data_IF_201474819707
#
_entry.id   IF_201474819707
#
_cell.length_a   1.000
_cell.length_b   1.000
_cell.length_c   1.000
_cell.angle_alpha   90.00
_cell.angle_beta   90.00
_cell.angle_gamma   90.00
#
_symmetry.space_group_name_H-M   'P 1'
#
loop_
_entity.id
_entity.type
_entity.pdbx_description
1 polymer ?
#
# COMPACT_ATOMS: atom_id res chain seq x y z
N UNK A 1 -26.47 9.04 -14.46
CA UNK A 1 -26.55 8.15 -12.66
C UNK A 1 -26.01 8.38 -11.95
N UNK A 2 -26.60 9.18 -11.04
CA UNK A 2 -26.37 9.77 -9.27
C UNK A 2 -26.10 8.96 -8.37
N UNK A 3 -25.13 8.74 -7.67
CA UNK A 3 -25.16 8.19 -6.43
C UNK A 3 -25.50 8.55 -5.48
N UNK A 4 -26.52 8.55 -4.55
CA UNK A 4 -26.80 9.56 -3.38
C UNK A 4 -26.28 8.24 -2.06
N UNK A 5 -25.64 8.77 -1.28
CA UNK A 5 -25.12 7.77 0.07
C UNK A 5 -26.75 8.31 0.69
N UNK A 6 -26.83 7.29 1.50
CA UNK A 6 -27.76 7.67 2.11
C UNK A 6 -27.13 6.28 3.81
N UNK A 7 -27.52 7.08 5.16
CA UNK A 7 -26.87 6.26 6.29
C UNK A 7 -28.23 5.92 6.78
N UNK A 8 -28.05 4.39 7.05
CA UNK A 8 -28.92 4.51 8.61
C UNK A 8 -30.27 3.90 8.76
N UNK A 9 -30.67 2.72 8.84
CA UNK A 9 -31.47 2.61 9.78
C UNK A 9 -31.74 0.74 10.11
N UNK A 10 -31.53 0.10 11.13
CA UNK A 10 -32.50 -0.70 11.69
C UNK A 10 -33.27 -0.73 12.57
N UNK A 11 -34.11 -1.81 12.96
CA UNK A 11 -33.46 -3.05 14.04
C UNK A 11 -34.06 -4.27 13.53
N UNK A 12 -33.92 -5.46 13.95
CA UNK A 12 -34.20 -6.56 14.43
C UNK A 12 -33.71 -8.16 14.48
N UNK A 13 -33.36 -8.98 15.13
CA UNK A 13 -32.14 -9.79 14.67
C UNK A 13 -32.91 -11.10 14.91
N UNK A 14 -31.66 -12.15 13.95
CA UNK A 14 -31.77 -12.88 13.18
C UNK A 14 -30.71 -14.18 13.91
N UNK A 15 -31.47 -15.22 14.74
CA UNK A 15 -30.63 -16.25 15.61
C UNK A 15 -29.31 -16.87 14.81
N UNK A 16 -28.07 -17.58 14.64
CA UNK A 16 -27.47 -18.40 14.38
C UNK A 16 -27.44 -19.53 14.16
N UNK A 17 -27.90 -20.61 13.43
CA UNK A 17 -28.05 -21.73 12.93
C UNK A 17 -26.75 -22.28 13.43
N UNK A 18 -26.78 -23.43 14.01
CA UNK A 18 -25.61 -24.42 14.29
C UNK A 18 -24.98 -25.29 13.20
N UNK A 19 -23.51 -25.54 13.18
CA UNK A 19 -22.84 -26.14 12.31
C UNK A 19 -22.91 -27.89 12.90
N UNK A 20 -23.22 -28.51 11.54
CA UNK A 20 -23.48 -30.26 12.02
C UNK A 20 -21.63 -30.77 12.72
N UNK A 21 -21.96 -31.60 13.45
CA UNK A 21 -20.82 -32.62 13.84
C UNK A 21 -20.42 -33.50 13.08
N UNK A 22 -19.34 -33.78 12.88
CA UNK A 22 -18.42 -34.88 12.01
C UNK A 22 -18.32 -35.56 12.83
N UNK A 23 -18.55 -36.92 12.83
CA UNK A 23 -17.79 -37.85 13.28
C UNK A 23 -16.45 -38.61 12.97
N UNK A 24 -15.64 -38.99 13.32
CA UNK A 24 -14.79 -39.45 12.67
C UNK A 24 -14.52 -40.99 12.81
N UNK A 25 -14.84 -41.78 11.62
CA UNK A 25 -14.91 -42.86 11.63
C UNK A 25 -13.75 -43.49 10.76
N UNK A 26 -12.65 -44.37 10.96
CA UNK A 26 -11.91 -45.28 10.53
C UNK A 26 -11.38 -45.44 9.34
N UNK A 27 -10.10 -45.22 9.11
CA UNK A 27 -8.75 -45.47 8.18
C UNK A 27 -9.35 -47.08 7.41
N UNK A 28 -9.23 -46.82 6.27
CA UNK A 28 -9.14 -48.15 5.12
C UNK A 28 -8.85 -48.04 3.76
N UNK A 29 -7.62 -47.55 3.55
CA UNK A 29 -6.76 -48.00 1.85
C UNK A 29 -7.73 -47.78 0.98
N UNK A 30 -7.30 -46.26 0.05
CA UNK A 30 -7.67 -46.81 -1.40
C UNK A 30 -6.32 -45.94 -1.73
N UNK A 31 -5.42 -46.84 -2.77
CA UNK A 31 -4.45 -46.49 -3.64
C UNK A 31 -4.61 -45.20 -4.83
N UNK A 32 -3.95 -44.39 -4.71
CA UNK A 32 -3.83 -42.98 -4.93
C UNK A 32 -2.58 -43.09 -6.15
N UNK A 33 -3.08 -43.13 -7.18
CA UNK A 33 -2.15 -43.36 -9.06
C UNK A 33 -1.15 -41.56 -8.84
N UNK A 34 -0.23 -41.96 -8.81
CA UNK A 34 0.76 -40.60 -8.68
C UNK A 34 1.01 -40.45 -9.52
N UNK A 35 -0.31 -39.13 -10.40
CA UNK A 35 0.53 -38.16 -11.16
C UNK A 35 0.90 -37.10 -10.70
N UNK A 36 2.41 -36.74 -10.47
CA UNK A 36 2.71 -35.26 -10.02
C UNK A 36 2.68 -34.79 -11.56
N UNK A 37 2.11 -32.98 -10.65
CA UNK A 37 2.33 -32.48 -12.27
C UNK A 37 3.59 -32.03 -12.37
N UNK A 38 4.37 -31.55 -13.25
CA UNK A 38 5.12 -31.47 -13.50
C UNK A 38 5.68 -29.89 -13.26
N UNK A 39 6.14 -29.71 -11.95
CA UNK A 39 6.58 -28.41 -11.30
C UNK A 39 7.77 -28.05 -11.99
N UNK A 40 7.93 -26.96 -12.61
CA UNK A 40 9.23 -26.53 -13.39
C UNK A 40 9.82 -26.60 -11.87
N UNK A 41 11.29 -27.49 -12.61
CA UNK A 41 12.37 -27.96 -11.76
C UNK A 41 12.67 -26.30 -11.10
N UNK A 42 12.34 -26.56 -9.52
CA UNK A 42 12.79 -25.65 -8.59
C UNK A 42 14.43 -25.44 -8.51
N UNK A 43 14.97 -24.25 -8.97
CA UNK A 43 16.29 -23.91 -9.12
C UNK A 43 16.90 -24.27 -7.63
N UNK A 44 17.99 -25.10 -7.96
CA UNK A 44 18.90 -25.84 -6.97
C UNK A 44 19.00 -24.75 -5.71
N UNK A 45 18.67 -25.24 -4.70
CA UNK A 45 18.98 -24.49 -3.39
C UNK A 45 19.81 -23.91 -2.87
N UNK A 46 21.03 -24.48 -3.74
CA UNK A 46 22.42 -24.14 -3.55
C UNK A 46 22.75 -22.91 -3.96
N UNK A 47 21.82 -22.14 -5.13
CA UNK A 47 22.00 -20.79 -5.42
C UNK A 47 21.56 -19.85 -5.06
N UNK A 48 21.76 -19.17 -4.09
CA UNK A 48 21.60 -18.01 -3.40
C UNK A 48 20.92 -17.99 -1.73
N UNK A 49 21.27 -18.50 -1.04
CA UNK A 49 21.07 -18.03 0.22
C UNK A 49 21.95 -17.27 0.77
N UNK A 50 21.66 -16.21 2.02
CA UNK A 50 22.71 -15.56 2.68
C UNK A 50 23.89 -15.95 2.85
N UNK A 51 25.01 -15.07 2.66
CA UNK A 51 26.36 -15.15 2.71
C UNK A 51 26.65 -14.11 4.32
N UNK A 52 26.27 -14.22 5.51
CA UNK A 52 27.16 -13.36 6.44
C UNK A 52 29.02 -14.09 6.41
N UNK A 53 29.63 -13.02 5.94
CA UNK A 53 30.84 -13.47 6.20
C UNK A 53 31.63 -14.11 5.11
N UNK A 54 30.74 -14.47 3.75
CA UNK A 54 31.33 -15.42 2.70
C UNK A 54 31.33 -16.89 3.00
N UNK A 55 30.67 -17.28 3.77
CA UNK A 55 30.57 -18.60 4.31
C UNK A 55 28.91 -19.03 4.29
N UNK A 56 28.68 -20.27 3.79
CA UNK A 56 27.80 -20.85 3.95
C UNK A 56 26.92 -21.07 5.13
N UNK A 57 25.85 -20.91 5.74
CA UNK A 57 25.09 -21.48 6.51
C UNK A 57 23.72 -22.27 5.79
N UNK A 58 23.60 -23.37 6.18
CA UNK A 58 22.79 -24.26 5.47
C UNK A 58 21.53 -23.43 6.42
N UNK A 59 20.14 -23.45 5.86
CA UNK A 59 18.89 -22.27 6.43
C UNK A 59 18.53 -22.88 7.73
N UNK A 60 18.79 -24.08 8.07
CA UNK A 60 17.93 -24.83 9.11
C UNK A 60 19.34 -24.40 10.33
N UNK A 61 20.11 -24.19 10.03
CA UNK A 61 21.19 -23.48 10.99
C UNK A 61 21.61 -21.72 11.24
N UNK A 62 20.26 -21.16 10.39
CA UNK A 62 20.82 -19.41 10.68
C UNK A 62 19.87 -19.24 11.82
N UNK A 63 20.10 -19.05 12.80
CA UNK A 63 19.58 -17.67 14.02
C UNK A 63 19.15 -16.61 13.00
N UNK A 64 17.84 -16.00 13.85
CA UNK A 64 17.49 -14.63 13.43
C UNK A 64 18.86 -13.46 13.97
N UNK A 65 19.79 -13.67 14.77
CA UNK A 65 20.79 -12.67 15.38
C UNK A 65 21.89 -12.89 13.60
N UNK A 66 22.19 -14.35 12.86
CA UNK A 66 22.87 -14.26 11.86
C UNK A 66 22.06 -12.97 10.30
N UNK A 67 20.87 -13.60 10.06
CA UNK A 67 19.88 -12.58 9.60
C UNK A 67 20.55 -11.06 10.12
N UNK A 68 20.06 -10.81 11.07
CA UNK A 68 19.92 -9.06 11.28
C UNK A 68 21.47 -8.81 11.31
N UNK A 69 22.43 -9.34 11.67
CA UNK A 69 23.75 -9.28 11.53
C UNK A 69 24.30 -8.56 10.49
N UNK A 70 23.87 -9.71 9.25
CA UNK A 70 24.17 -9.72 7.85
C UNK A 70 23.63 -8.23 7.37
N UNK A 71 22.25 -7.95 7.46
CA UNK A 71 21.93 -6.79 7.08
C UNK A 71 22.51 -5.49 7.38
N UNK A 72 22.87 -5.56 8.76
CA UNK A 72 23.84 -4.61 9.18
C UNK A 72 24.89 -4.35 8.40
N UNK A 73 25.78 -5.19 8.08
CA UNK A 73 27.04 -5.25 7.60
C UNK A 73 26.67 -5.09 6.05
N UNK A 74 26.10 -4.91 5.36
CA UNK A 74 25.17 -4.87 4.11
C UNK A 74 24.86 -3.42 4.08
N UNK A 75 24.01 -3.05 4.93
CA UNK A 75 23.63 -1.42 4.64
C UNK A 75 25.14 -0.50 5.05
N UNK A 76 25.86 -0.92 5.57
CA UNK A 76 27.00 -0.19 5.67
C UNK A 76 27.73 0.08 4.41
N UNK A 77 27.99 -0.78 3.64
CA UNK A 77 28.42 -0.60 2.07
C UNK A 77 27.71 -0.17 1.17
N UNK A 78 26.45 0.22 0.88
CA UNK A 78 25.63 0.58 0.45
C UNK A 78 25.11 2.29 0.72
N UNK A 79 25.18 2.66 1.75
CA UNK A 79 24.40 3.97 2.06
C UNK A 79 25.33 5.08 1.51
N UNK A 80 25.97 5.47 0.80
CA UNK A 80 26.50 6.10 -0.15
C UNK A 80 25.21 6.78 -0.92
N UNK A 81 23.80 6.31 -0.71
CA UNK A 81 23.26 7.24 -1.33
C UNK A 81 22.50 8.80 -1.09
N UNK A 82 23.80 9.30 -1.88
CA UNK A 82 23.13 11.02 -1.31
C UNK A 82 21.73 11.46 -1.30
N UNK A 83 21.13 11.85 -0.25
CA UNK A 83 19.87 12.64 -0.04
C UNK A 83 18.77 12.17 -0.92
N UNK A 84 18.00 11.29 -0.79
CA UNK A 84 16.56 11.01 -1.04
C UNK A 84 16.05 12.14 -0.19
N UNK A 85 15.81 13.77 0.13
CA UNK A 85 15.41 14.52 1.20
C UNK A 85 14.05 13.48 1.32
N UNK A 86 13.29 12.91 0.97
CA UNK A 86 12.28 12.21 1.44
C UNK A 86 12.10 11.00 2.52
N UNK A 87 13.25 10.25 2.20
CA UNK A 87 13.38 9.30 3.14
C UNK A 87 13.78 9.48 4.64
N UNK A 88 14.73 10.82 4.52
CA UNK A 88 15.51 11.25 6.32
C UNK A 88 14.09 12.41 6.31
N UNK A 89 12.95 11.91 7.14
CA UNK A 89 11.60 12.99 7.37
C UNK A 89 12.29 12.68 8.94
N UNK A 90 11.71 13.90 9.48
CA UNK A 90 11.83 13.81 11.11
C UNK A 90 10.29 13.06 12.02
N UNK A 91 10.62 12.48 12.77
CA UNK A 91 9.79 11.36 13.63
C UNK A 91 8.85 11.83 14.11
N UNK A 92 8.64 13.27 14.61
CA UNK A 92 7.18 13.90 14.41
C UNK A 92 6.20 13.99 13.48
N UNK A 93 6.84 13.80 12.35
CA UNK A 93 5.95 13.45 11.09
C UNK A 93 5.48 12.36 11.12
N UNK A 94 6.06 11.36 11.42
CA UNK A 94 5.57 9.57 11.10
C UNK A 94 4.68 9.85 12.45
N UNK A 95 5.15 10.52 13.82
CA UNK A 95 3.93 9.88 15.02
C UNK A 95 2.79 10.47 14.44
N UNK A 96 3.06 11.85 14.07
CA UNK A 96 1.53 12.60 13.62
C UNK A 96 0.72 11.67 12.40
N UNK A 97 0.91 10.95 11.11
CA UNK A 97 0.27 9.75 10.84
C UNK A 97 -0.20 8.58 11.22
N UNK A 98 0.77 8.30 12.75
CA UNK A 98 0.62 7.14 12.82
C UNK A 98 -0.39 7.28 14.05
N UNK A 99 -0.78 8.71 14.25
CA UNK A 99 -1.85 8.91 15.80
C UNK A 99 -3.22 8.65 15.34
N UNK A 100 -3.22 8.55 13.99
CA UNK A 100 -4.31 8.63 13.21
C UNK A 100 -5.87 7.49 13.87
N UNK A 101 -7.09 7.91 14.61
CA UNK A 101 -7.60 7.19 14.81
C UNK A 101 -8.10 5.87 14.36
N UNK A 102 -8.60 6.48 12.52
CA UNK A 102 -8.66 5.08 12.04
C UNK A 102 -8.60 4.91 10.32
N UNK A 103 -8.23 4.33 10.13
CA UNK A 103 -8.16 3.57 8.51
C UNK A 103 -6.19 3.65 8.34
N UNK A 104 -5.90 2.29 8.09
CA UNK A 104 -4.87 1.58 7.60
C UNK A 104 -4.58 2.44 5.65
N UNK A 105 -5.70 2.59 5.17
CA UNK A 105 -5.60 2.70 3.90
C UNK A 105 -4.15 4.38 3.94
N UNK A 106 -5.23 4.95 4.71
CA UNK A 106 -5.14 6.42 4.38
C UNK A 106 -3.68 6.58 5.12
N UNK A 107 -3.01 5.94 6.16
CA UNK A 107 -1.90 5.88 6.63
C UNK A 107 -1.04 5.35 5.84
N UNK A 108 -1.50 4.16 5.07
CA UNK A 108 -0.54 3.88 3.84
C UNK A 108 -0.41 4.25 2.91
N UNK A 109 -1.37 5.17 2.49
CA UNK A 109 -1.42 5.81 1.18
C UNK A 109 -0.52 7.44 1.56
N UNK A 110 -0.51 7.97 2.96
CA UNK A 110 0.14 9.41 3.10
C UNK A 110 1.47 8.52 2.95
N UNK A 111 1.90 7.62 4.39
CA UNK A 111 3.07 6.89 3.97
C UNK A 111 4.16 7.00 2.70
N UNK A 112 3.08 6.06 1.37
CA UNK A 112 3.64 5.98 0.05
C UNK A 112 4.19 8.00 -0.70
N UNK A 113 2.42 8.77 0.39
CA UNK A 113 3.03 10.03 -0.80
C UNK A 113 4.48 10.58 -0.27
N UNK A 114 4.71 10.50 0.87
CA UNK A 114 5.82 10.90 1.55
C UNK A 114 7.14 10.40 1.14
N UNK A 115 6.99 9.20 0.96
CA UNK A 115 8.28 8.16 0.54
C UNK A 115 8.35 8.60 -1.32
N UNK A 116 7.59 9.40 -1.62
CA UNK A 116 7.48 8.85 -3.26
C UNK A 116 7.21 7.75 -4.21
N UNK A 117 6.19 7.39 -3.22
CA UNK A 117 6.13 5.42 -3.59
C UNK A 117 4.58 5.54 -3.65
N UNK A 118 4.07 6.54 -4.69
CA UNK A 118 2.61 6.67 -5.01
C UNK A 118 2.70 5.61 -6.45
N UNK A 119 2.34 4.89 -7.02
CA UNK A 119 2.31 3.98 -8.05
C UNK A 119 1.18 5.02 -9.09
N UNK A 120 1.47 6.25 -9.43
CA UNK A 120 1.09 7.21 -10.59
C UNK A 120 2.16 6.47 -11.96
N UNK A 121 0.98 6.98 -12.73
CA UNK A 121 1.48 6.44 -14.14
C UNK A 121 2.71 7.04 -14.84
N UNK A 122 3.34 7.89 -13.94
CA UNK A 122 4.34 8.39 -14.36
C UNK A 122 5.70 7.55 -13.47
N UNK A 123 5.39 7.24 -12.08
CA UNK A 123 6.47 5.97 -11.38
C UNK A 123 6.42 4.80 -12.21
N UNK A 124 4.93 3.76 -12.75
CA UNK A 124 5.14 2.95 -13.27
C UNK A 124 5.85 2.66 -14.78
N UNK A 125 6.01 4.39 -15.32
CA UNK A 125 6.64 3.94 -16.88
C UNK A 125 7.84 4.16 -16.23
N UNK A 126 8.57 4.85 -14.84
CA UNK A 126 9.70 5.15 -14.64
C UNK A 126 10.17 3.69 -14.47
N UNK A 127 9.11 3.24 -13.77
CA UNK A 127 9.83 1.55 -13.36
C UNK A 127 9.51 0.42 -14.70
N UNK A 128 9.33 0.72 -15.59
CA UNK A 128 9.35 -0.10 -16.75
C UNK A 128 7.85 -0.75 -17.36
N UNK A 129 7.10 -0.42 -16.68
CA UNK A 129 5.86 -1.05 -17.05
C UNK A 129 5.41 -0.23 -18.43
N UNK A 130 4.96 -1.30 -19.05
CA UNK A 130 4.22 -0.93 -20.19
C UNK A 130 3.43 -0.28 -20.44
N UNK A 131 3.26 1.32 -20.31
CA UNK A 131 1.91 2.21 -20.11
C UNK A 131 1.89 2.63 -21.64
N UNK A 132 1.12 2.74 -22.41
CA UNK A 132 0.85 3.65 -23.34
C UNK A 132 1.13 4.95 -23.72
N UNK A 133 1.18 5.95 -22.20
CA UNK A 133 1.39 6.95 -22.07
C UNK A 133 1.40 7.37 -20.69
N UNK A 134 1.94 8.40 -20.43
CA UNK A 134 1.72 8.77 -18.29
C UNK A 134 0.57 9.88 -18.16
N UNK A 135 -0.23 9.89 -19.30
CA UNK A 135 -1.83 11.16 -18.60
C UNK A 135 -2.41 10.31 -18.35
N UNK A 136 -3.53 10.92 -17.39
CA UNK A 136 -4.73 10.70 -16.42
C UNK A 136 -5.39 10.22 -16.88
N UNK A 137 -6.22 8.69 -16.09
CA UNK A 137 -7.27 8.10 -16.10
C UNK A 137 -8.62 8.56 -16.64
N UNK A 138 -8.67 10.05 -15.59
CA UNK A 138 -9.12 10.78 -15.79
C UNK A 138 -9.58 12.12 -16.08
N UNK A 139 -8.71 12.51 -15.97
CA UNK A 139 -8.54 13.93 -17.28
C UNK A 139 -7.13 13.83 -18.51
N UNK A 140 -7.41 13.03 -19.59
CA UNK A 140 -6.27 12.36 -20.44
C UNK A 140 -5.44 13.59 -21.13
N UNK A 141 -5.61 15.03 -20.23
CA UNK A 141 -5.02 16.14 -21.01
C UNK A 141 -3.60 16.29 -20.04
N UNK A 142 -3.77 16.10 -19.22
CA UNK A 142 -2.38 16.08 -18.07
C UNK A 142 -1.73 14.53 -17.40
N UNK A 143 -0.35 14.93 -17.76
CA UNK A 143 0.19 13.58 -17.08
C UNK A 143 0.12 13.88 -15.57
N UNK A 144 -0.22 12.15 -15.35
CA UNK A 144 -0.90 11.47 -13.94
C UNK A 144 0.88 11.51 -13.14
N UNK A 145 0.83 12.64 -12.42
CA UNK A 145 2.04 12.65 -10.84
C UNK A 145 1.21 12.06 -9.96
N UNK A 146 2.35 11.97 -8.82
CA UNK A 146 2.03 11.94 -7.68
C UNK A 146 0.50 12.50 -6.82
N UNK A 147 1.31 14.43 -6.89
CA UNK A 147 0.13 15.66 -6.98
C UNK A 147 -1.41 15.36 -7.48
N UNK A 148 -0.92 14.63 -9.11
CA UNK A 148 -2.08 14.96 -10.05
C UNK A 148 -3.29 13.70 -9.33
N UNK A 149 -2.47 12.63 -9.36
CA UNK A 149 -3.10 11.44 -9.09
C UNK A 149 -4.42 11.41 -7.72
N UNK A 150 -3.58 12.37 -6.76
CA UNK A 150 -4.26 12.93 -5.22
C UNK A 150 -4.71 13.85 -5.09
N UNK A 151 -4.53 15.05 -5.73
CA UNK A 151 -5.05 16.17 -5.02
C UNK A 151 -5.73 16.85 -6.66
N UNK A 152 -4.96 17.34 -7.57
CA UNK A 152 -5.08 18.40 -8.51
C UNK A 152 -6.01 17.83 -9.76
N UNK A 153 -5.89 16.27 -10.33
CA UNK A 153 -6.84 15.94 -11.17
C UNK A 153 -8.21 16.66 -10.67
N UNK A 154 -9.33 17.04 -11.74
CA UNK A 154 -10.37 17.51 -11.36
C UNK A 154 -11.14 16.74 -10.77
N UNK A 155 -11.37 15.33 -10.67
CA UNK A 155 -11.89 14.54 -10.30
C UNK A 155 -11.43 14.10 -8.12
N UNK A 156 -10.76 14.52 -8.06
CA UNK A 156 -9.79 14.88 -6.81
C UNK A 156 -10.31 15.66 -6.52
N UNK A 157 -10.02 17.07 -6.98
CA UNK A 157 -10.32 18.45 -6.39
C UNK A 157 -11.36 18.39 -5.92
N UNK A 158 -12.72 18.01 -6.56
CA UNK A 158 -14.29 17.56 -6.24
C UNK A 158 -14.02 17.36 -4.35
N UNK A 159 -13.36 16.20 -4.16
CA UNK A 159 -13.59 15.46 -3.15
C UNK A 159 -12.56 16.62 -1.97
N UNK A 160 -11.07 17.02 -2.49
CA UNK A 160 -11.23 17.95 -1.41
C UNK A 160 -11.79 19.54 -1.51
N UNK A 161 -12.45 19.95 -2.54
CA UNK A 161 -13.32 21.22 -1.99
C UNK A 161 -14.27 20.71 -1.20
N UNK A 162 -15.19 19.23 -1.03
CA UNK A 162 -16.01 19.05 0.00
C UNK A 162 -15.61 18.81 1.38
N UNK A 163 -14.62 18.32 1.43
CA UNK A 163 -13.61 18.34 2.45
C UNK A 163 -12.88 19.49 3.62
N UNK A 164 -12.35 20.50 2.45
CA UNK A 164 -11.60 21.78 2.89
C UNK A 164 -12.31 22.75 1.42
N UNK A 165 -13.45 23.54 1.79
CA UNK A 165 -13.67 24.11 0.69
C UNK A 165 -12.61 26.13 0.73
N UNK A 166 -12.34 26.29 1.66
CA UNK A 166 -11.66 27.61 1.65
C UNK A 166 -9.80 27.13 1.09
N UNK A 167 -9.59 25.87 1.18
CA UNK A 167 -7.83 25.32 0.98
C UNK A 167 -7.58 25.15 -0.45
N UNK A 168 -7.13 26.00 -1.11
CA UNK A 168 -6.23 25.57 -2.58
C UNK A 168 -5.67 24.27 -2.55
N UNK A 169 -5.38 24.00 -3.80
CA UNK A 169 -4.21 22.84 -4.02
C UNK A 169 -2.54 22.98 -3.32
N UNK A 170 -2.40 24.31 -3.23
CA UNK A 170 -0.91 24.33 -3.03
C UNK A 170 -0.90 23.82 -1.81
N UNK A 171 -1.75 25.00 -1.05
CA UNK A 171 -2.10 24.67 0.55
C UNK A 171 -2.01 23.19 1.32
N UNK A 172 -2.54 22.44 0.07
CA UNK A 172 -3.59 20.85 0.45
C UNK A 172 -2.21 20.43 0.07
N UNK A 173 -1.42 20.51 -0.90
CA UNK A 173 0.05 19.64 -0.80
C UNK A 173 0.91 20.06 0.24
N UNK A 174 1.29 21.41 0.40
CA UNK A 174 2.03 21.90 1.30
C UNK A 174 1.49 21.20 2.90
N UNK A 175 0.23 21.07 3.25
CA UNK A 175 -0.30 20.17 4.43
C UNK A 175 0.04 18.92 4.64
N UNK A 176 0.15 18.39 3.29
CA UNK A 176 0.20 16.80 3.09
C UNK A 176 1.48 16.18 3.47
N UNK A 177 2.50 17.37 2.89
CA UNK A 177 4.16 17.21 2.75
C UNK A 177 4.33 17.45 4.28
N UNK A 178 4.02 18.13 5.17
CA UNK A 178 3.77 18.19 6.76
C UNK A 178 2.85 18.28 7.06
N UNK A 179 2.66 16.56 7.56
CA UNK A 179 1.42 16.46 8.60
C UNK A 179 1.77 16.81 10.32
N UNK A 180 2.75 16.94 10.81
CA UNK A 180 3.14 17.37 12.03
C UNK A 180 3.11 18.65 12.10
N UNK A 181 2.88 19.58 11.43
CA UNK A 181 2.02 20.92 11.23
C UNK A 181 0.60 20.98 11.74
N UNK A 182 -0.03 20.00 11.54
CA UNK A 182 -1.45 20.12 11.38
C UNK A 182 -2.16 19.42 12.73
N UNK A 183 -3.12 20.17 12.99
CA UNK A 183 -4.00 19.85 14.28
C UNK A 183 -4.25 18.69 14.07
N UNK A 184 -5.07 17.57 15.17
CA UNK A 184 -5.43 16.27 15.03
C UNK A 184 -6.82 16.28 14.25
N UNK A 185 -7.29 17.03 14.45
CA UNK A 185 -8.78 17.32 13.55
C UNK A 185 -8.45 17.57 12.24
N UNK A 186 -7.71 18.18 11.70
CA UNK A 186 -7.34 18.42 10.31
C UNK A 186 -6.81 17.46 9.61
N UNK A 187 -5.80 17.01 10.46
CA UNK A 187 -5.08 15.17 10.12
C UNK A 187 -6.06 14.37 9.50
N UNK A 188 -7.00 14.53 10.60
CA UNK A 188 -8.41 12.97 10.27
C UNK A 188 -9.01 13.40 9.28
N UNK A 189 -9.10 14.43 8.94
CA UNK A 189 -9.78 15.19 7.53
C UNK A 189 -8.72 14.82 6.37
N UNK A 190 -7.72 15.38 6.21
CA UNK A 190 -6.91 15.11 5.33
C UNK A 190 -6.63 13.41 5.37
N UNK A 191 -7.09 12.72 5.93
CA UNK A 191 -6.62 11.53 6.30
C UNK A 191 -7.52 10.52 5.28
N UNK A 192 -9.03 11.29 5.65
CA UNK A 192 -10.40 10.80 4.71
C UNK A 192 -10.36 11.23 3.07
N UNK A 193 -10.08 12.25 3.20
CA UNK A 193 -9.85 12.73 1.83
C UNK A 193 -8.97 12.27 0.87
N UNK A 194 -7.08 11.67 1.60
CA UNK A 194 -6.64 11.15 0.88
C UNK A 194 -7.18 9.67 0.26
N UNK A 195 -7.95 9.11 1.80
CA UNK A 195 -8.78 7.48 1.12
C UNK A 195 -9.65 7.66 -0.16
N UNK A 196 -10.35 8.54 0.25
CA UNK A 196 -11.45 8.82 -0.86
C UNK A 196 -10.91 9.03 -2.07
N UNK A 197 -10.02 10.11 -2.69
CA UNK A 197 -9.04 10.04 -3.44
C UNK A 197 -8.69 8.51 -4.18
N UNK A 198 -8.03 8.39 -2.95
CA UNK A 198 -7.38 6.88 -3.83
C UNK A 198 -8.59 6.09 -4.11
N UNK A 199 -9.14 5.38 -3.16
CA UNK A 199 -10.51 4.80 -3.51
C UNK A 199 -11.17 4.90 -5.24
N UNK A 200 -11.52 6.56 -5.43
CA UNK A 200 -12.28 6.86 -6.63
C UNK A 200 -11.27 6.77 -7.41
N UNK A 201 -9.50 6.66 -7.44
CA UNK A 201 -8.95 6.48 -8.34
C UNK A 201 -8.67 4.87 -8.49
N UNK A 202 -8.60 3.64 -7.84
CA UNK A 202 -8.17 2.34 -7.89
C UNK A 202 -9.73 1.80 -8.43
N UNK A 203 -10.97 2.23 -7.94
CA UNK A 203 -12.10 1.76 -8.20
C UNK A 203 -12.35 2.07 -9.72
N UNK A 204 -12.07 3.40 -10.24
CA UNK A 204 -12.09 3.56 -12.38
C UNK A 204 -11.55 2.57 -12.66
N UNK A 205 -9.90 2.55 -11.75
CA UNK A 205 -9.06 1.54 -12.56
C UNK A 205 -9.04 0.05 -13.06
N UNK A 206 -9.83 -0.09 -11.94
CA UNK A 206 -10.41 -1.59 -11.59
C UNK A 206 -11.53 -2.13 -12.26
N UNK A 207 -12.60 -0.95 -12.54
CA UNK A 207 -13.88 -1.32 -13.01
C UNK A 207 -13.82 -1.39 -14.28
N UNK A 208 -13.05 -2.34 -14.91
CA UNK A 208 -13.13 -2.41 -16.07
C UNK A 208 -13.41 -4.19 -16.19
N UNK A 209 -14.19 -5.56 -16.78
CA UNK A 209 -15.59 -4.44 -17.86
C UNK A 209 -16.96 -4.81 -16.60
#
# INVERSE_FOLDING_TARGET
MFWAVQCLGGPGPAQPAAPPSIQILGVSSLTVFTHTPNWVSLPNRKVGLFRPNGKFVPFEKLAPKDIRRSMVSSQAAHTSSKDHPRLNRPPKDWLAIWSLPFSTPAITIWWRLLHSKIPSRHHLRKHGRPLKDDYCLFCPLVPETDFHLLITCPAKKAIWSCALPDSDTAEIQCNLLSPASLAPSARATYARALAASWSVHWGRTFSKG
#
